data_IF_966312832730
#
_entry.id   IF_966312832730
#
_cell.length_a   1.000
_cell.length_b   1.000
_cell.length_c   1.000
_cell.angle_alpha   90.00
_cell.angle_beta   90.00
_cell.angle_gamma   90.00
#
_symmetry.space_group_name_H-M   'P 1'
#
loop_
_entity.id
_entity.type
_entity.pdbx_description
1 polymer ?
#
# COMPACT_ATOMS: atom_id res chain seq x y z
N UNK A 1 22.63 8.04 -0.48
CA UNK A 1 23.35 6.88 0.37
C UNK A 1 22.46 6.81 1.36
N UNK A 2 22.15 7.96 2.38
CA UNK A 2 21.44 7.78 3.31
C UNK A 2 20.30 6.74 3.42
N UNK A 3 19.00 6.91 2.42
CA UNK A 3 17.94 6.47 2.32
C UNK A 3 18.46 4.63 2.38
N UNK A 4 19.27 4.77 1.57
CA UNK A 4 19.98 3.49 1.30
C UNK A 4 20.53 2.62 2.38
N UNK A 5 21.11 3.08 3.00
CA UNK A 5 21.51 2.69 4.42
C UNK A 5 20.59 2.03 5.72
N UNK A 6 19.39 3.23 5.81
CA UNK A 6 18.68 3.19 6.91
C UNK A 6 17.75 1.70 6.16
N UNK A 7 17.05 2.11 4.68
CA UNK A 7 16.46 0.71 4.32
C UNK A 7 17.34 -0.75 4.40
N UNK A 8 18.53 -0.59 4.05
CA UNK A 8 19.30 -1.92 4.25
C UNK A 8 19.13 -2.46 5.92
N UNK A 9 19.58 -1.36 7.13
CA UNK A 9 19.49 -1.59 8.43
C UNK A 9 18.03 -1.71 8.64
N UNK A 10 16.76 -1.28 8.39
CA UNK A 10 15.26 -1.60 8.64
C UNK A 10 15.37 -2.90 7.91
N UNK A 11 15.57 -3.39 6.57
CA UNK A 11 15.14 -4.47 6.00
C UNK A 11 15.70 -5.77 6.88
N UNK A 12 17.40 -5.60 6.89
CA UNK A 12 18.79 -6.02 7.88
C UNK A 12 17.78 -6.72 8.96
N UNK A 13 17.29 -5.64 9.65
CA UNK A 13 16.77 -6.37 10.89
C UNK A 13 15.54 -7.01 11.42
N UNK A 14 14.52 -6.98 9.85
CA UNK A 14 13.73 -7.50 9.71
C UNK A 14 13.76 -8.93 9.07
N UNK A 15 14.64 -9.46 8.02
CA UNK A 15 14.63 -10.08 7.40
C UNK A 15 16.42 -11.01 7.62
N UNK A 16 16.87 -10.38 8.12
CA UNK A 16 18.58 -10.55 7.95
C UNK A 16 19.59 -10.15 6.99
N UNK A 17 20.67 -10.04 7.50
CA UNK A 17 21.48 -9.51 6.54
C UNK A 17 21.85 -10.42 5.76
N UNK A 18 22.08 -12.18 5.71
CA UNK A 18 22.37 -12.79 4.97
C UNK A 18 21.49 -13.40 3.86
N UNK A 19 20.19 -12.80 4.04
CA UNK A 19 19.33 -12.43 2.84
C UNK A 19 19.35 -11.24 1.97
N UNK A 20 20.13 -10.36 2.47
CA UNK A 20 20.71 -9.26 1.43
C UNK A 20 21.08 -9.27 0.41
N UNK A 21 21.65 -10.61 -0.40
CA UNK A 21 21.88 -10.92 -1.46
C UNK A 21 21.93 -12.06 -2.06
N UNK A 22 20.78 -12.51 -1.10
CA UNK A 22 19.76 -13.75 -1.69
C UNK A 22 19.33 -13.37 -2.58
N UNK A 23 19.88 -14.36 -3.76
CA UNK A 23 18.78 -14.43 -5.15
C UNK A 23 17.00 -15.08 -5.05
N UNK A 24 16.47 -14.32 -4.99
CA UNK A 24 14.58 -14.50 -4.87
C UNK A 24 14.08 -15.20 -5.95
N UNK A 25 14.55 -15.30 -7.16
CA UNK A 25 14.24 -16.24 -8.49
C UNK A 25 14.36 -14.81 -9.32
N UNK A 26 13.69 -13.83 -9.14
CA UNK A 26 13.29 -12.42 -9.64
C UNK A 26 14.44 -11.14 -9.56
N UNK A 27 14.96 -10.76 -7.92
CA UNK A 27 15.37 -10.16 -7.90
C UNK A 27 15.96 -10.75 -6.53
N UNK A 28 17.63 -9.65 -5.68
CA UNK A 28 17.52 -9.92 -4.87
C UNK A 28 17.32 -8.64 -3.54
N UNK A 29 16.99 -8.73 -2.27
CA UNK A 29 16.92 -7.66 -1.50
C UNK A 29 17.56 -6.76 -1.55
N UNK A 30 18.78 -6.88 -1.72
CA UNK A 30 19.57 -5.20 -2.22
C UNK A 30 18.78 -4.37 -3.59
N UNK A 31 18.34 -5.34 -4.89
CA UNK A 31 17.86 -4.79 -5.57
C UNK A 31 16.60 -4.92 -5.67
N UNK A 32 15.64 -5.26 -4.95
CA UNK A 32 14.02 -4.77 -4.59
C UNK A 32 14.67 -3.17 -3.50
N UNK A 33 15.25 -3.00 -2.59
CA UNK A 33 15.81 -1.99 -1.98
C UNK A 33 16.46 -1.00 -3.00
N UNK A 34 16.90 -0.77 -3.31
CA UNK A 34 17.64 -0.15 -4.73
C UNK A 34 16.72 0.71 -5.44
N UNK A 35 15.21 -0.49 -5.98
CA UNK A 35 14.16 0.36 -6.72
C UNK A 35 13.43 0.60 -6.01
N UNK A 36 12.60 0.62 -4.20
CA UNK A 36 11.99 1.65 -3.97
C UNK A 36 12.70 2.64 -3.26
N UNK A 37 13.87 3.02 -3.15
CA UNK A 37 14.28 3.66 -2.87
C UNK A 37 14.52 4.82 -4.01
N UNK A 38 15.17 4.37 -5.73
CA UNK A 38 14.91 5.09 -6.65
C UNK A 38 13.52 5.81 -7.11
N UNK A 39 12.30 5.10 -6.78
CA UNK A 39 11.29 5.35 -6.96
C UNK A 39 10.59 6.33 -5.77
N UNK A 40 11.27 6.43 -4.78
CA UNK A 40 10.77 7.59 -3.38
C UNK A 40 11.63 8.88 -3.95
N UNK A 41 12.73 8.58 -4.18
CA UNK A 41 13.54 9.71 -4.58
C UNK A 41 13.62 10.37 -5.74
N UNK A 42 12.58 9.32 -7.10
CA UNK A 42 12.16 10.16 -8.16
C UNK A 42 10.14 11.11 -7.56
N UNK A 43 9.63 10.32 -6.83
CA UNK A 43 8.81 10.93 -6.81
C UNK A 43 8.87 12.34 -5.77
N UNK A 44 9.79 12.64 -4.74
CA UNK A 44 9.93 13.22 -4.08
C UNK A 44 10.55 14.64 -5.18
N UNK A 45 11.48 14.07 -5.96
CA UNK A 45 11.92 15.36 -7.28
C UNK A 45 10.72 15.96 -7.94
N UNK A 46 10.18 14.67 -8.45
CA UNK A 46 8.50 15.25 -9.11
C UNK A 46 7.80 16.36 -8.34
N UNK A 47 7.60 15.60 -7.17
CA UNK A 47 6.94 16.63 -6.42
C UNK A 47 7.45 18.15 -5.93
N UNK A 48 8.68 18.08 -5.41
CA UNK A 48 9.03 19.37 -5.77
C UNK A 48 9.25 20.38 -6.72
N UNK A 49 8.89 19.87 -8.22
CA UNK A 49 8.46 20.99 -9.23
C UNK A 49 7.53 20.72 -9.15
N UNK A 50 6.14 19.88 -8.58
CA UNK A 50 5.24 20.09 -8.99
C UNK A 50 5.09 21.51 -7.80
N UNK A 51 5.05 21.77 -6.72
CA UNK A 51 5.06 22.37 -5.47
C UNK A 51 5.66 23.69 -6.22
N UNK A 52 6.82 23.76 -7.27
CA UNK A 52 7.10 25.16 -7.46
C UNK A 52 6.21 25.47 -8.67
N UNK A 53 5.51 24.46 -9.48
CA UNK A 53 4.13 24.62 -10.09
C UNK A 53 3.75 25.36 -9.51
N UNK A 54 2.85 24.49 -8.55
CA UNK A 54 1.50 25.31 -7.56
C UNK A 54 1.88 26.40 -6.91
N UNK A 55 3.05 26.67 -6.96
CA UNK A 55 3.94 28.41 -5.72
C UNK A 55 4.06 27.74 -4.35
N UNK A 56 4.08 26.73 -3.73
CA UNK A 56 3.69 26.16 -2.91
C UNK A 56 5.04 26.18 -2.36
N UNK A 57 5.33 26.33 -1.01
CA UNK A 57 6.44 26.62 0.06
C UNK A 57 6.51 26.12 1.30
N UNK A 58 7.31 25.86 2.05
CA UNK A 58 7.27 25.59 3.36
C UNK A 58 7.52 26.79 4.07
N UNK A 59 6.30 26.50 5.28
CA UNK A 59 6.75 28.03 6.01
C UNK A 59 7.70 27.75 6.82
N UNK A 60 8.38 29.04 7.85
CA UNK A 60 9.39 29.01 8.76
C UNK A 60 9.04 28.41 9.87
N UNK A 61 8.03 28.12 9.96
CA UNK A 61 8.08 26.65 11.35
C UNK A 61 8.41 25.73 10.80
N UNK A 62 7.40 25.15 9.86
CA UNK A 62 8.04 23.87 8.99
C UNK A 62 9.24 23.32 8.36
N UNK A 63 9.90 24.84 8.44
CA UNK A 63 11.55 25.28 8.14
C UNK A 63 12.29 24.58 9.03
N UNK A 64 12.01 25.46 10.63
CA UNK A 64 12.35 25.03 12.10
C UNK A 64 12.25 23.43 12.03
N UNK A 65 11.36 23.14 12.12
CA UNK A 65 10.96 21.45 12.22
C UNK A 65 11.91 20.97 11.59
N UNK A 66 12.01 20.66 10.64
CA UNK A 66 12.96 19.69 9.37
C UNK A 66 14.23 19.95 9.81
N UNK A 67 14.69 21.61 10.48
CA UNK A 67 15.98 21.68 11.11
C UNK A 67 16.41 21.00 12.15
N UNK A 68 15.41 21.23 13.40
CA UNK A 68 15.20 20.23 14.42
C UNK A 68 15.54 18.61 14.35
N UNK A 69 14.45 18.12 13.64
CA UNK A 69 15.01 16.82 13.00
C UNK A 69 15.91 16.32 12.30
N UNK A 70 16.58 17.27 11.44
CA UNK A 70 18.19 17.41 10.90
C UNK A 70 19.16 16.91 11.65
N UNK A 71 18.89 17.88 13.06
CA UNK A 71 20.34 17.86 14.21
C UNK A 71 20.33 16.97 14.67
N UNK A 72 18.98 16.45 14.98
CA UNK A 72 18.78 14.88 16.20
C UNK A 72 18.90 13.86 15.28
N UNK A 73 18.71 14.01 13.73
CA UNK A 73 19.46 12.52 13.47
C UNK A 73 20.80 12.71 12.96
N UNK A 74 21.39 13.84 13.02
CA UNK A 74 22.95 13.71 12.43
C UNK A 74 23.87 13.74 13.65
N UNK A 75 23.11 13.82 14.72
CA UNK A 75 24.07 13.84 16.37
C UNK A 75 23.71 12.78 16.73
N UNK A 76 22.74 11.59 16.10
CA UNK A 76 22.84 9.83 16.28
C UNK A 76 24.02 9.47 15.47
N UNK A 77 24.37 10.12 14.40
CA UNK A 77 25.32 9.49 13.56
C UNK A 77 26.60 8.92 14.02
N UNK A 78 27.33 8.21 13.69
CA UNK A 78 28.96 8.04 14.21
C UNK A 78 29.63 8.74 13.54
N UNK A 79 30.42 8.98 13.10
CA UNK A 79 32.15 9.64 12.39
C UNK A 79 31.86 8.61 11.31
N UNK A 80 31.55 7.20 11.38
CA UNK A 80 32.04 6.55 10.57
C UNK A 80 31.04 6.46 9.63
N UNK A 81 29.66 6.54 10.23
CA UNK A 81 28.21 6.20 8.86
C UNK A 81 28.51 8.08 8.74
N UNK A 82 28.36 9.15 8.74
CA UNK A 82 29.02 10.45 8.25
C UNK A 82 29.64 9.91 6.81
N UNK A 83 31.17 9.77 7.29
CA UNK A 83 32.03 9.85 6.27
C UNK A 83 31.48 8.49 4.71
N UNK A 84 31.08 7.43 5.14
CA UNK A 84 30.47 6.06 4.93
C UNK A 84 29.39 7.29 3.93
N UNK A 85 28.41 7.89 4.52
CA UNK A 85 27.13 8.47 3.75
C UNK A 85 27.46 9.48 2.66
N UNK A 86 29.14 10.48 3.24
CA UNK A 86 29.83 11.62 2.52
C UNK A 86 28.22 12.49 2.79
N UNK A 87 27.45 12.98 3.92
CA UNK A 87 26.60 13.64 4.24
C UNK A 87 27.01 14.58 5.43
N UNK A 88 26.86 15.68 5.35
CA UNK A 88 26.96 17.04 6.70
C UNK A 88 25.45 16.77 6.85
N UNK A 89 25.27 17.81 8.43
CA UNK A 89 24.07 17.87 8.89
C UNK A 89 23.14 18.67 7.66
N UNK A 90 23.89 20.14 7.13
CA UNK A 90 23.05 20.60 5.99
C UNK A 90 22.63 19.96 4.58
N UNK A 91 23.38 18.63 4.62
CA UNK A 91 22.43 17.59 3.48
C UNK A 91 21.46 17.00 3.91
N UNK A 92 21.20 16.46 5.54
CA UNK A 92 20.22 15.88 6.04
C UNK A 92 18.75 16.81 5.66
N UNK A 93 19.38 18.04 6.32
CA UNK A 93 18.22 19.35 6.20
C UNK A 93 17.59 19.69 5.52
N UNK A 94 18.53 19.57 4.07
CA UNK A 94 18.05 19.68 3.08
C UNK A 94 16.72 18.73 2.38
N UNK A 95 17.48 17.51 2.44
CA UNK A 95 16.97 16.05 2.31
C UNK A 95 15.30 15.97 2.78
N UNK A 96 15.22 16.11 4.38
CA UNK A 96 14.24 16.55 4.99
C UNK A 96 13.20 17.81 4.67
N UNK A 97 13.89 18.54 4.22
CA UNK A 97 12.82 20.02 3.40
C UNK A 97 12.05 19.29 2.37
N UNK A 98 13.08 18.22 1.43
CA UNK A 98 12.36 18.00 0.40
C UNK A 98 11.04 17.08 0.94
N UNK A 99 11.24 15.73 1.64
CA UNK A 99 10.56 15.20 2.11
C UNK A 99 9.18 16.03 2.38
N UNK A 100 9.56 16.84 3.47
CA UNK A 100 8.27 17.64 4.48
C UNK A 100 7.52 18.57 3.02
N UNK A 101 8.43 19.22 1.73
CA UNK A 101 7.53 20.00 0.81
C UNK A 101 6.74 18.93 -0.56
N UNK A 102 7.33 17.62 -0.30
CA UNK A 102 6.87 16.62 -0.50
C UNK A 102 5.26 16.05 -0.12
N UNK A 103 5.59 15.89 1.52
CA UNK A 103 4.11 15.47 1.93
C UNK A 103 3.01 16.74 2.13
N UNK A 104 3.61 18.19 1.91
CA UNK A 104 2.85 19.11 2.11
C UNK A 104 2.15 19.14 0.67
N UNK A 105 2.97 18.88 -0.31
CA UNK A 105 2.04 18.84 -1.55
C UNK A 105 0.99 17.67 -1.91
N UNK A 106 1.26 16.39 -1.39
CA UNK A 106 0.38 15.23 -1.27
C UNK A 106 -0.76 15.59 -0.23
N UNK A 107 -0.74 16.26 0.95
CA UNK A 107 -1.89 16.66 1.66
C UNK A 107 -3.05 17.75 0.94
N UNK A 108 -1.84 18.54 0.34
CA UNK A 108 -3.12 19.65 -0.44
C UNK A 108 -3.75 19.16 -2.04
N UNK A 109 -3.37 17.94 -2.50
CA UNK A 109 -3.85 17.09 -3.27
C UNK A 109 -5.10 16.67 -2.74
N UNK A 110 -4.84 15.90 -1.62
CA UNK A 110 -6.33 15.02 -1.02
C UNK A 110 -7.02 16.17 -0.18
N UNK A 111 -6.12 16.83 0.12
CA UNK A 111 -7.55 17.73 0.45
C UNK A 111 -8.81 17.98 0.80
N UNK A 112 -9.52 17.75 -0.81
CA UNK A 112 -10.78 17.73 -0.94
C UNK A 112 -11.24 16.44 -1.24
N UNK A 113 -10.59 15.81 -0.42
CA UNK A 113 -11.40 13.78 -0.70
C UNK A 113 -12.61 13.50 0.66
N UNK A 114 -13.30 13.12 0.03
CA UNK A 114 -14.45 12.88 1.33
C UNK A 114 -14.32 11.69 1.71
N UNK A 115 -13.68 12.49 3.55
CA UNK A 115 -13.71 11.54 4.00
C UNK A 115 -15.02 10.68 4.87
N UNK A 116 -16.65 11.13 4.73
CA UNK A 116 -17.58 10.92 5.08
C UNK A 116 -18.05 9.17 4.22
N UNK A 117 -17.74 8.36 5.29
CA UNK A 117 -18.04 6.57 4.43
C UNK A 117 -19.28 6.62 5.55
N UNK A 118 -19.98 6.09 4.56
CA UNK A 118 -21.36 5.51 5.25
C UNK A 118 -21.12 3.97 5.62
N UNK A 119 -21.93 3.47 6.71
CA UNK A 119 -21.77 2.00 7.09
C UNK A 119 -22.24 1.00 5.62
N UNK A 120 -22.89 1.36 4.67
CA UNK A 120 -23.90 0.42 3.42
C UNK A 120 -22.69 0.49 2.65
N UNK A 121 -21.58 1.66 2.04
CA UNK A 121 -20.61 1.71 1.34
C UNK A 121 -19.11 0.82 2.00
N UNK A 122 -18.94 1.06 3.31
CA UNK A 122 -18.10 0.09 3.90
C UNK A 122 -18.28 -1.02 4.29
N UNK A 123 -19.24 -1.44 3.84
CA UNK A 123 -20.16 -2.99 4.87
C UNK A 123 -19.27 -4.15 4.08
N UNK A 124 -18.94 -4.67 5.58
CA UNK A 124 -18.10 -6.29 5.14
C UNK A 124 -19.37 -7.49 5.76
N UNK A 125 -18.90 -8.11 4.61
CA UNK A 125 -20.30 -9.10 4.99
C UNK A 125 -19.11 -11.01 5.17
N UNK A 126 -19.96 -11.39 5.64
CA UNK A 126 -19.18 -12.67 5.71
C UNK A 126 -20.08 -14.09 5.21
N UNK A 127 -19.48 -14.68 4.12
CA UNK A 127 -20.15 -15.48 3.12
C UNK A 127 -19.25 -16.59 3.08
N UNK A 128 -20.30 -17.74 2.45
CA UNK A 128 -19.33 -19.00 2.05
C UNK A 128 -19.79 -18.58 0.67
N UNK A 129 -18.89 -19.84 0.12
CA UNK A 129 -19.13 -19.37 -1.81
C UNK A 129 -18.93 -20.67 -2.43
N UNK A 130 -18.89 -20.86 -3.32
CA UNK A 130 -19.08 -22.36 -4.16
C UNK A 130 -19.08 -21.49 -5.99
N UNK A 131 -18.09 -21.54 -6.44
CA UNK A 131 -17.70 -21.31 -7.85
C UNK A 131 -17.07 -22.21 -8.56
N UNK A 132 -17.83 -22.86 -9.85
CA UNK A 132 -17.72 -23.40 -10.37
C UNK A 132 -17.95 -22.94 -11.59
N UNK A 133 -17.08 -23.79 -13.21
CA UNK A 133 -16.78 -23.43 -14.55
C UNK A 133 -17.75 -23.91 -15.22
N UNK A 134 -17.91 -25.60 -14.45
CA UNK A 134 -19.31 -26.19 -15.54
C UNK A 134 -20.60 -26.12 -15.48
N UNK A 135 -21.36 -25.80 -16.12
CA UNK A 135 -22.74 -25.63 -16.06
C UNK A 135 -23.49 -26.82 -15.66
N UNK A 136 -23.19 -28.19 -15.96
CA UNK A 136 -23.57 -29.39 -14.98
C UNK A 136 -23.47 -29.36 -13.83
N UNK A 137 -22.10 -29.35 -13.58
CA UNK A 137 -21.76 -28.99 -12.06
C UNK A 137 -23.24 -27.58 -11.13
N UNK A 138 -22.96 -27.16 -11.93
CA UNK A 138 -23.94 -25.72 -11.18
C UNK A 138 -25.49 -26.31 -11.02
N UNK A 139 -25.69 -27.21 -12.22
CA UNK A 139 -27.26 -27.47 -12.45
C UNK A 139 -27.03 -28.87 -11.20
N UNK A 140 -26.34 -29.46 -10.77
CA UNK A 140 -26.04 -30.67 -10.13
C UNK A 140 -25.90 -29.68 -8.77
N UNK A 141 -25.63 -28.76 -8.29
CA UNK A 141 -25.37 -28.29 -6.98
C UNK A 141 -26.84 -26.77 -6.80
N UNK A 142 -27.41 -26.81 -7.81
CA UNK A 142 -28.77 -26.20 -7.80
C UNK A 142 -29.47 -27.71 -7.16
N UNK A 143 -29.71 -28.38 -7.62
CA UNK A 143 -30.67 -29.33 -7.90
C UNK A 143 -30.50 -29.77 -6.09
N UNK A 144 -29.23 -30.28 -5.33
CA UNK A 144 -28.75 -30.74 -4.31
C UNK A 144 -29.59 -29.68 -3.09
N UNK A 145 -29.12 -28.30 -3.18
CA UNK A 145 -29.37 -27.16 -2.49
C UNK A 145 -31.23 -27.61 -2.30
N UNK A 146 -31.41 -27.30 -3.42
CA UNK A 146 -33.02 -27.54 -3.22
C UNK A 146 -33.70 -28.55 -2.78
N UNK A 147 -33.03 -29.41 -2.49
CA UNK A 147 -33.19 -30.46 -1.70
C UNK A 147 -32.44 -30.62 -0.15
N UNK A 148 -32.10 -29.58 0.19
CA UNK A 148 -31.98 -29.06 1.33
C UNK A 148 -30.45 -30.15 1.85
N UNK A 149 -29.58 -30.14 0.62
CA UNK A 149 -27.94 -30.76 1.65
C UNK A 149 -27.51 -29.55 1.95
N UNK A 150 -26.46 -29.86 2.53
CA UNK A 150 -25.53 -29.16 3.64
C UNK A 150 -24.91 -28.04 2.41
N UNK A 151 -24.51 -26.64 2.68
CA UNK A 151 -24.09 -26.01 1.93
C UNK A 151 -22.68 -25.85 1.91
N UNK A 152 -22.34 -26.10 3.41
CA UNK A 152 -20.49 -26.42 3.52
C UNK A 152 -20.15 -27.69 2.93
N UNK A 153 -21.14 -28.54 2.78
CA UNK A 153 -20.81 -29.69 2.16
C UNK A 153 -20.29 -29.55 1.00
N UNK A 154 -21.50 -28.95 0.39
CA UNK A 154 -21.45 -29.00 -1.38
C UNK A 154 -20.17 -27.86 -1.84
N UNK A 155 -19.83 -26.82 -1.01
CA UNK A 155 -18.46 -25.99 -1.08
C UNK A 155 -17.38 -26.87 -1.04
N UNK A 156 -16.96 -27.71 0.25
CA UNK A 156 -16.05 -28.42 0.16
C UNK A 156 -16.11 -29.43 -0.96
N UNK A 157 -17.02 -29.79 -1.67
CA UNK A 157 -16.87 -31.24 -3.05
C UNK A 157 -16.80 -30.22 -4.22
N UNK A 158 -17.24 -28.97 -4.54
CA UNK A 158 -17.42 -28.32 -5.53
C UNK A 158 -16.65 -27.11 -5.75
N UNK A 159 -16.19 -26.35 -4.75
CA UNK A 159 -15.42 -24.97 -4.59
C UNK A 159 -14.22 -25.14 -5.54
N UNK A 160 -14.05 -24.46 -6.87
CA UNK A 160 -13.24 -24.31 -7.40
C UNK A 160 -12.37 -23.25 -7.10
N UNK A 161 -12.64 -22.65 -6.21
CA UNK A 161 -11.60 -21.30 -5.50
C UNK A 161 -10.94 -21.59 -4.27
N UNK A 162 -9.78 -21.05 -3.99
CA UNK A 162 -8.81 -21.14 -2.91
C UNK A 162 -9.77 -21.12 -1.78
N UNK A 163 -10.70 -20.39 -1.55
CA UNK A 163 -10.94 -20.16 -0.14
C UNK A 163 -12.75 -20.48 -0.19
N UNK A 164 -13.65 -21.51 0.74
CA UNK A 164 -15.05 -21.18 0.79
C UNK A 164 -15.37 -20.30 1.75
N UNK A 165 -15.15 -19.67 2.55
CA UNK A 165 -15.31 -18.73 3.64
C UNK A 165 -14.42 -17.15 3.38
N UNK A 166 -14.84 -16.36 3.03
CA UNK A 166 -14.32 -14.99 2.55
C UNK A 166 -15.09 -14.16 3.39
N UNK A 167 -14.82 -13.28 3.81
CA UNK A 167 -15.10 -11.38 3.92
C UNK A 167 -15.18 -10.51 2.65
N UNK A 168 -16.28 -10.19 2.49
CA UNK A 168 -16.40 -9.51 1.30
C UNK A 168 -16.68 -8.07 1.37
N UNK A 169 -16.01 -7.17 0.80
CA UNK A 169 -16.73 -6.01 0.56
C UNK A 169 -17.05 -5.24 -0.63
N UNK A 170 -17.27 -4.31 -1.07
CA UNK A 170 -18.05 -3.82 -2.28
C UNK A 170 -16.60 -3.55 -3.17
N UNK A 171 -17.07 -4.12 -5.00
CA UNK A 171 -16.34 -4.47 -5.62
C UNK A 171 -15.09 -5.85 -5.32
N UNK A 172 -15.55 -6.39 -4.17
CA UNK A 172 -14.59 -7.95 -4.31
C UNK A 172 -15.21 -8.81 -5.06
N UNK A 173 -16.79 -8.79 -5.41
CA UNK A 173 -16.99 -10.12 -6.75
C UNK A 173 -17.40 -9.31 -7.75
N UNK A 174 -17.83 -10.00 -8.57
CA UNK A 174 -18.63 -9.78 -9.93
C UNK A 174 -19.62 -9.13 -9.81
N UNK A 175 -20.30 -8.37 -10.35
CA UNK A 175 -21.42 -7.19 -10.14
C UNK A 175 -22.29 -8.13 -10.13
N UNK A 176 -22.80 -9.07 -10.60
CA UNK A 176 -23.97 -9.96 -10.17
C UNK A 176 -24.13 -10.52 -9.24
N UNK A 177 -22.69 -11.60 -8.40
CA UNK A 177 -22.46 -11.90 -7.55
C UNK A 177 -22.88 -11.05 -6.30
N UNK A 178 -21.87 -9.76 -6.44
CA UNK A 178 -22.65 -8.74 -5.51
C UNK A 178 -23.91 -7.65 -5.19
N UNK A 179 -24.52 -8.02 -6.31
CA UNK A 179 -26.17 -7.67 -6.26
C UNK A 179 -26.52 -8.18 -5.28
N UNK A 180 -26.64 -9.71 -5.42
CA UNK A 180 -27.22 -10.23 -4.51
C UNK A 180 -26.81 -10.54 -3.84
N UNK A 181 -25.24 -10.74 -3.42
CA UNK A 181 -24.94 -11.17 -2.06
C UNK A 181 -25.35 -9.72 -0.86
N UNK A 182 -25.29 -8.31 -1.29
CA UNK A 182 -25.27 -7.00 -0.73
C UNK A 182 -27.09 -7.32 0.04
N UNK A 183 -27.88 -7.52 -0.72
CA UNK A 183 -29.60 -8.14 -0.33
C UNK A 183 -29.61 -9.32 0.49
N UNK A 184 -29.07 -9.92 1.06
CA UNK A 184 -28.81 -11.27 2.00
C UNK A 184 -29.03 -11.16 2.98
N UNK A 185 -30.23 -11.63 4.23
CA UNK A 185 -30.31 -11.92 5.07
C UNK A 185 -29.46 -13.34 5.49
N UNK A 186 -29.14 -13.10 7.02
CA UNK A 186 -28.14 -14.34 7.45
C UNK A 186 -28.43 -15.49 7.52
N UNK A 187 -27.94 -16.51 7.05
CA UNK A 187 -28.11 -17.88 6.83
C UNK A 187 -28.98 -18.05 5.44
N UNK A 188 -29.29 -16.85 4.74
CA UNK A 188 -29.81 -16.87 3.35
C UNK A 188 -28.91 -17.57 2.45
N UNK A 189 -29.40 -18.75 1.41
CA UNK A 189 -28.84 -19.17 0.85
C UNK A 189 -29.19 -18.65 -1.11
N UNK A 190 -28.22 -18.02 -1.91
CA UNK A 190 -28.69 -17.53 -3.03
C UNK A 190 -29.13 -18.81 -4.44
N UNK A 191 -29.65 -18.33 -5.19
CA UNK A 191 -30.01 -19.27 -5.71
C UNK A 191 -28.62 -19.24 -7.30
N UNK A 192 -28.59 -19.95 -8.26
CA UNK A 192 -27.26 -19.99 -9.36
C UNK A 192 -27.15 -18.58 -9.81
N UNK A 193 -26.06 -18.03 -9.81
CA UNK A 193 -25.27 -16.67 -10.09
C UNK A 193 -25.06 -17.27 -11.62
N UNK A 194 -24.89 -16.72 -12.49
CA UNK A 194 -24.52 -16.76 -13.84
C UNK A 194 -23.51 -15.78 -14.35
N UNK A 195 -21.82 -15.79 -14.09
CA UNK A 195 -20.85 -14.83 -14.48
C UNK A 195 -19.98 -15.38 -15.59
N UNK A 196 -19.35 -13.89 -15.79
CA UNK A 196 -18.22 -14.49 -17.20
C UNK A 196 -17.47 -15.70 -16.90
N UNK A 197 -17.30 -16.58 -17.04
CA UNK A 197 -16.13 -17.84 -16.44
C UNK A 197 -17.17 -18.84 -16.15
N UNK A 198 -18.01 -18.81 -15.52
CA UNK A 198 -18.69 -19.42 -14.44
C UNK A 198 -20.26 -19.37 -13.89
N UNK A 199 -20.33 -20.00 -12.72
CA UNK A 199 -21.80 -19.83 -11.61
C UNK A 199 -21.10 -20.24 -10.58
N UNK A 200 -21.95 -19.08 -9.65
CA UNK A 200 -21.61 -18.50 -8.02
C UNK A 200 -23.10 -19.37 -7.48
N UNK A 201 -22.49 -19.80 -6.26
CA UNK A 201 -23.56 -20.16 -5.00
C UNK A 201 -23.08 -19.24 -4.05
N UNK A 202 -23.89 -18.53 -3.13
CA UNK A 202 -23.07 -17.82 -1.64
C UNK A 202 -24.42 -18.07 -0.55
N UNK A 203 -23.52 -18.08 0.32
CA UNK A 203 -24.36 -17.81 1.78
C UNK A 203 -24.17 -17.18 2.70
N UNK A 204 -24.87 -16.31 2.90
CA UNK A 204 -24.58 -15.41 3.99
C UNK A 204 -24.53 -16.13 5.36
N UNK A 205 -23.11 -15.73 5.96
CA UNK A 205 -23.02 -16.39 7.58
C UNK A 205 -23.88 -14.88 8.42
N UNK A 206 -22.82 -13.54 7.80
CA UNK A 206 -22.91 -12.42 8.41
C UNK A 206 -23.17 -11.52 7.64
N UNK A 207 -24.28 -10.87 7.46
CA UNK A 207 -24.91 -9.46 6.71
C UNK A 207 -23.82 -8.37 6.89
N UNK A 208 -23.35 -8.16 8.12
CA UNK A 208 -22.65 -6.92 9.04
C UNK A 208 -21.94 -7.14 9.87
N UNK A 209 -20.36 -7.01 9.36
CA UNK A 209 -19.60 -7.58 10.22
C UNK A 209 -18.88 -5.99 11.02
N UNK A 210 -19.49 -5.59 11.84
CA UNK A 210 -18.95 -4.33 12.75
C UNK A 210 -17.42 -4.15 12.50
N UNK A 211 -16.72 -4.29 13.14
CA UNK A 211 -15.52 -4.95 12.99
C UNK A 211 -14.68 -4.40 11.69
N UNK A 212 -15.21 -5.45 10.70
CA UNK A 212 -14.38 -5.47 9.40
C UNK A 212 -14.79 -4.12 8.74
N UNK A 213 -16.19 -3.61 9.17
CA UNK A 213 -17.35 -2.63 8.66
C UNK A 213 -16.42 -1.22 8.99
N UNK A 214 -15.85 -1.04 9.96
CA UNK A 214 -14.97 0.27 10.68
C UNK A 214 -13.88 -0.16 10.18
N UNK A 215 -13.13 -0.73 10.43
CA UNK A 215 -12.09 -0.84 9.53
C UNK A 215 -11.78 -0.82 8.25
N UNK A 216 -12.49 -0.92 7.00
CA UNK A 216 -12.93 -0.77 6.20
C UNK A 216 -13.28 0.56 5.51
N UNK A 217 -13.88 1.47 6.41
CA UNK A 217 -13.72 2.84 6.16
C UNK A 217 -12.59 3.81 5.97
N UNK A 218 -11.64 3.58 6.97
CA UNK A 218 -10.40 4.09 6.86
C UNK A 218 -9.73 3.65 5.24
N UNK A 219 -10.19 2.46 4.69
CA UNK A 219 -9.30 1.84 3.83
C UNK A 219 -10.11 2.78 2.64
N UNK A 220 -11.05 2.95 2.53
CA UNK A 220 -12.07 3.35 1.39
C UNK A 220 -11.32 5.24 0.93
N UNK A 221 -11.01 5.78 2.55
CA UNK A 221 -10.76 7.13 2.38
C UNK A 221 -9.10 7.13 1.84
N UNK A 222 -8.72 5.85 2.86
CA UNK A 222 -7.19 6.08 1.81
C UNK A 222 -6.59 5.93 0.14
N UNK A 223 -7.81 5.21 -0.04
CA UNK A 223 -8.16 4.47 -1.16
C UNK A 223 -8.76 5.81 -2.28
N UNK A 224 -8.93 6.79 -1.95
CA UNK A 224 -10.06 8.19 -2.45
C UNK A 224 -8.99 9.15 -1.92
N UNK A 225 -7.62 9.40 -1.42
CA UNK A 225 -6.73 10.08 -1.08
C UNK A 225 -5.66 9.65 -1.71
N UNK A 226 -5.49 8.34 -2.38
CA UNK A 226 -4.78 7.60 -3.30
C UNK A 226 -5.20 8.00 -4.86
N UNK A 227 -6.20 7.62 -5.38
CA UNK A 227 -6.65 8.19 -6.45
C UNK A 227 -6.31 9.55 -6.60
N UNK A 228 -7.05 10.44 -5.89
CA UNK A 228 -7.06 12.14 -5.82
C UNK A 228 -5.69 12.63 -6.13
N UNK A 229 -4.20 12.00 -5.48
CA UNK A 229 -3.39 11.81 -5.65
C UNK A 229 -2.52 11.26 -6.91
N UNK A 230 -3.18 9.95 -7.70
CA UNK A 230 -2.59 9.78 -8.59
C UNK A 230 -2.99 10.16 -9.79
N UNK A 231 -4.37 10.60 -9.94
CA UNK A 231 -4.65 11.98 -11.12
C UNK A 231 -3.86 13.24 -11.06
N UNK A 232 -3.48 13.82 -10.54
CA UNK A 232 -3.02 14.76 -10.60
C UNK A 232 -1.38 14.69 -10.42
N UNK A 233 -0.52 13.39 -10.29
CA UNK A 233 0.78 13.21 -9.99
C UNK A 233 0.93 12.65 -11.48
N UNK A 234 0.28 11.90 -12.07
CA UNK A 234 0.57 11.44 -12.83
C UNK A 234 0.11 11.87 -14.29
N UNK A 235 -0.78 13.01 -14.52
CA UNK A 235 -0.99 13.59 -15.06
C UNK A 235 0.27 14.93 -15.12
N UNK A 236 0.85 15.06 -14.28
CA UNK A 236 2.05 16.14 -14.46
C UNK A 236 2.90 15.59 -14.72
N UNK A 237 3.56 14.29 -14.44
CA UNK A 237 4.62 13.34 -14.91
C UNK A 237 4.54 12.91 -15.91
N UNK A 238 3.31 12.65 -16.56
CA UNK A 238 3.54 12.36 -17.94
C UNK A 238 4.26 13.62 -19.04
N UNK A 239 4.15 14.95 -18.40
CA UNK A 239 4.58 16.24 -19.03
C UNK A 239 6.09 16.07 -18.82
N UNK A 240 6.89 15.69 -17.74
CA UNK A 240 7.94 15.88 -17.30
C UNK A 240 8.78 14.61 -18.52
N UNK A 241 10.28 15.19 -18.48
CA UNK A 241 11.37 14.42 -19.16
C UNK A 241 12.37 13.99 -18.12
N UNK A 242 12.76 12.99 -17.63
CA UNK A 242 13.20 12.67 -16.64
C UNK A 242 14.42 11.81 -17.29
N UNK A 243 15.90 12.07 -16.89
CA UNK A 243 16.85 11.39 -16.98
C UNK A 243 17.65 11.31 -16.00
N UNK A 244 17.70 9.85 -15.60
CA UNK A 244 18.37 9.34 -14.27
C UNK A 244 19.56 8.97 -14.85
N UNK A 245 20.81 9.37 -14.08
CA UNK A 245 22.27 9.03 -14.37
C UNK A 245 22.44 7.16 -14.06
N UNK A 246 22.29 6.50 -14.62
CA UNK A 246 22.19 4.99 -14.54
C UNK A 246 23.39 4.85 -13.95
N UNK A 247 24.98 5.60 -14.46
CA UNK A 247 25.96 4.64 -14.21
C UNK A 247 26.10 5.02 -12.49
N UNK A 248 26.40 5.83 -12.00
CA UNK A 248 26.09 6.70 -10.90
C UNK A 248 25.25 5.32 -10.11
N UNK A 249 24.10 5.14 -10.69
CA UNK A 249 23.15 4.43 -9.71
C UNK A 249 23.20 2.45 -9.68
N UNK A 250 23.68 2.33 -10.59
CA UNK A 250 24.05 1.11 -10.72
C UNK A 250 25.37 0.71 -10.15
N UNK A 251 26.65 1.94 -10.26
CA UNK A 251 28.18 1.60 -9.27
C UNK A 251 27.80 2.23 -7.64
N UNK A 252 26.30 2.37 -7.24
CA UNK A 252 25.85 2.60 -5.64
C UNK A 252 26.06 0.82 -5.36
N UNK A 253 27.38 0.52 -4.77
CA UNK A 253 27.04 -0.22 -3.84
C UNK A 253 27.18 -0.26 -2.23
N UNK A 254 26.36 -1.01 -1.96
CA UNK A 254 26.26 -1.20 0.11
C UNK A 254 27.28 -2.21 0.32
N UNK A 255 28.33 -2.06 0.95
CA UNK A 255 28.95 -2.92 2.19
C UNK A 255 27.83 -3.30 2.70
N UNK A 256 27.68 -4.43 2.85
CA UNK A 256 27.26 -5.34 4.21
C UNK A 256 28.49 -6.38 4.70
N UNK A 257 28.05 -6.05 6.38
CA UNK A 257 28.72 -5.80 7.25
C UNK A 257 29.53 -4.72 7.52
N UNK A 258 29.16 -3.28 7.44
CA UNK A 258 30.02 -2.20 7.46
C UNK A 258 30.11 -1.73 8.67
N UNK A 259 29.40 -2.22 9.43
CA UNK A 259 29.15 -2.03 11.18
C UNK A 259 28.13 -0.49 10.93
N UNK A 260 27.73 0.00 9.73
CA UNK A 260 26.36 0.82 9.82
C UNK A 260 25.45 0.69 10.86
N UNK A 261 24.85 1.12 11.76
CA UNK A 261 23.70 0.74 12.31
C UNK A 261 22.42 2.08 12.14
N UNK A 262 22.38 3.28 11.44
CA UNK A 262 21.29 3.48 11.66
C UNK A 262 20.60 3.59 10.77
N UNK A 263 19.21 3.67 11.34
CA UNK A 263 17.88 3.29 10.37
C UNK A 263 16.90 4.40 10.67
N UNK A 264 17.25 5.05 11.81
CA UNK A 264 15.79 6.23 12.77
C UNK A 264 15.65 7.68 11.50
N UNK A 265 16.26 7.66 10.53
CA UNK A 265 16.20 8.54 9.21
C UNK A 265 14.58 9.31 9.46
N UNK A 266 13.66 8.23 8.98
CA UNK A 266 12.19 8.29 8.78
C UNK A 266 11.62 8.57 10.01
N UNK A 267 11.98 7.91 10.95
CA UNK A 267 11.32 7.69 12.24
C UNK A 267 11.11 9.12 13.08
N UNK A 268 12.71 9.84 12.95
CA UNK A 268 12.48 10.98 13.46
C UNK A 268 11.87 12.16 12.54
N UNK A 269 12.09 12.31 11.57
CA UNK A 269 11.19 12.81 10.15
C UNK A 269 10.13 12.72 10.97
N UNK A 270 9.06 11.95 11.15
CA UNK A 270 7.91 11.85 11.44
C UNK A 270 7.44 12.32 12.83
N UNK A 271 8.68 12.06 13.67
CA UNK A 271 9.09 12.64 15.52
C UNK A 271 8.19 14.53 15.12
N UNK A 272 8.95 15.00 14.28
CA UNK A 272 8.79 16.27 14.22
C UNK A 272 7.82 16.83 12.84
N UNK A 273 7.99 16.21 11.68
CA UNK A 273 7.11 16.32 10.24
C UNK A 273 6.17 15.80 10.18
N UNK A 274 5.74 14.46 10.91
CA UNK A 274 4.77 13.67 10.34
C UNK A 274 3.07 14.32 9.94
N UNK A 275 3.34 15.58 11.14
CA UNK A 275 1.38 16.37 11.00
C UNK A 275 1.96 17.46 10.28
N UNK A 276 2.59 17.27 9.51
CA UNK A 276 2.80 18.88 8.55
C UNK A 276 1.68 18.75 7.26
#
# INVERSE_FOLDING_TARGET
KVYLVNYQNIYGTAYGLDLWQHDFGDSSLENYVKNITMRELAQVVCLDQLAKEKEMELSEEEKEKTAQAAEEYFASLTEEETAYMGVSESDIKEYYEHYALAQKVYHSLTKAVNEEVSDDEARVMEIMQIFVSDESRANEIASRLAQGEDFATLANNYNELGSIQVNISRDDLPAAVEEIAFQMENDEVSGKITVDGGFYFIKCLNKYNQELTEANKANIVDKREKEAFDDEYNGFVSSLSSNINEELWENLELETGSGMKTDTFFEVFNTYCGDM
#
